data_IF_143943553020
#
_entry.id   IF_143943553020
#
_cell.length_a   1.000
_cell.length_b   1.000
_cell.length_c   1.000
_cell.angle_alpha   90.00
_cell.angle_beta   90.00
_cell.angle_gamma   90.00
#
_symmetry.space_group_name_H-M   'P 1'
#
loop_
_entity.id
_entity.type
_entity.pdbx_description
1 polymer ?
#
# COMPACT_ATOMS: atom_id res chain seq x y z
N UNK A 1 -3.42 -13.31 -10.55
CA UNK A 1 -2.89 -12.42 -9.05
C UNK A 1 -2.99 -11.60 -8.52
N UNK A 2 -4.38 -11.18 -7.91
CA UNK A 2 -4.57 -9.75 -7.45
C UNK A 2 -3.45 -9.09 -6.45
N UNK A 3 -3.12 -9.79 -5.84
CA UNK A 3 -2.18 -9.36 -4.45
C UNK A 3 -0.96 -8.71 -5.56
N UNK A 4 -0.21 -9.51 -6.32
CA UNK A 4 0.74 -9.20 -6.79
C UNK A 4 0.51 -7.82 -7.68
N UNK A 5 -0.47 -8.13 -8.48
CA UNK A 5 -0.78 -6.50 -9.26
C UNK A 5 -1.25 -5.62 -8.24
N UNK A 6 -1.67 -5.53 -6.95
CA UNK A 6 -1.67 -4.41 -6.14
C UNK A 6 -0.58 -4.00 -5.74
N UNK A 7 0.61 -4.92 -5.40
CA UNK A 7 1.77 -4.34 -4.78
C UNK A 7 2.74 -3.83 -5.67
N UNK A 8 2.55 -4.40 -7.02
CA UNK A 8 2.72 -3.84 -8.09
C UNK A 8 2.72 -2.08 -8.24
N UNK A 9 1.46 -1.78 -8.34
CA UNK A 9 0.34 -0.66 -8.08
C UNK A 9 1.15 0.43 -7.74
N UNK A 10 1.41 -0.37 -5.79
CA UNK A 10 1.84 0.23 -5.07
C UNK A 10 3.46 0.57 -4.98
N UNK A 11 4.27 -0.22 -5.57
CA UNK A 11 5.74 0.00 -5.74
C UNK A 11 5.92 1.70 -7.35
N UNK A 12 4.73 1.63 -7.94
CA UNK A 12 4.85 2.43 -8.84
C UNK A 12 3.99 3.63 -7.86
N UNK A 13 3.57 3.96 -7.15
CA UNK A 13 2.93 4.76 -6.61
C UNK A 13 4.26 5.44 -5.50
N UNK A 14 5.08 4.81 -4.83
CA UNK A 14 5.90 5.33 -4.34
C UNK A 14 7.17 5.72 -5.05
N UNK A 15 7.77 5.29 -6.31
CA UNK A 15 8.44 5.66 -7.44
C UNK A 15 8.03 7.17 -8.23
N UNK A 16 6.30 7.31 -8.23
CA UNK A 16 5.76 8.56 -8.66
C UNK A 16 5.40 9.64 -7.66
N UNK A 17 5.65 9.54 -5.99
CA UNK A 17 5.74 10.12 -5.06
C UNK A 17 7.15 10.79 -5.07
N UNK A 18 8.35 10.04 -5.15
CA UNK A 18 9.29 10.69 -5.15
C UNK A 18 10.06 11.35 -6.48
N UNK A 19 9.61 10.93 -7.25
CA UNK A 19 9.37 11.57 -8.82
C UNK A 19 8.82 13.19 -8.57
N UNK A 20 7.75 13.15 -7.93
CA UNK A 20 6.75 14.29 -7.43
C UNK A 20 7.37 15.51 -6.09
N UNK A 21 7.93 14.94 -5.56
CA UNK A 21 8.71 15.36 -4.59
C UNK A 21 10.03 16.28 -4.59
N UNK A 22 10.65 15.28 -6.12
CA UNK A 22 12.02 16.16 -6.97
C UNK A 22 11.46 17.54 -7.48
N UNK A 23 9.93 17.56 -7.78
CA UNK A 23 9.61 18.65 -9.09
C UNK A 23 9.07 19.38 -8.30
N UNK A 24 8.88 19.06 -6.65
CA UNK A 24 7.82 20.47 -5.60
C UNK A 24 8.63 21.53 -5.58
N UNK A 25 8.46 22.73 -5.03
CA UNK A 25 8.89 23.56 -5.21
C UNK A 25 9.11 24.05 -3.41
N UNK A 26 7.94 23.09 -3.06
CA UNK A 26 7.83 23.11 -1.26
C UNK A 26 8.19 22.03 -0.90
N UNK A 27 8.61 21.08 0.11
CA UNK A 27 9.20 20.24 0.76
C UNK A 27 8.20 19.78 1.67
N UNK A 28 7.32 18.82 1.23
CA UNK A 28 6.34 18.32 2.12
C UNK A 28 6.09 18.13 3.46
N UNK A 29 5.99 17.94 4.90
CA UNK A 29 6.68 17.97 6.00
C UNK A 29 5.95 16.67 6.46
N UNK A 30 5.29 16.05 6.21
CA UNK A 30 4.52 14.55 5.80
C UNK A 30 3.88 14.45 4.17
N UNK A 31 3.88 12.95 4.22
CA UNK A 31 3.78 12.19 3.24
C UNK A 31 2.99 11.19 3.88
N UNK A 32 1.20 10.86 3.44
CA UNK A 32 0.55 9.85 3.56
C UNK A 32 0.54 9.08 2.61
N UNK A 33 0.20 7.78 2.80
CA UNK A 33 -0.14 6.70 1.43
C UNK A 33 -0.75 6.04 1.84
N UNK A 34 -1.68 5.82 0.65
CA UNK A 34 -3.32 4.88 1.01
C UNK A 34 -3.16 3.81 0.28
N UNK A 35 -3.68 3.06 0.70
CA UNK A 35 -4.24 1.58 0.52
C UNK A 35 -5.24 1.16 0.73
N UNK A 36 -6.33 0.79 -0.26
CA UNK A 36 -7.66 0.00 0.11
C UNK A 36 -6.90 -1.73 0.11
N UNK A 37 -6.18 -2.18 -0.32
CA UNK A 37 -5.30 -3.85 0.12
C UNK A 37 -4.98 -3.76 1.61
N UNK A 38 -5.36 -4.57 1.89
CA UNK A 38 -5.28 -4.75 3.45
C UNK A 38 -4.07 -6.25 3.28
N UNK A 39 -3.69 -6.59 2.60
CA UNK A 39 -2.79 -7.76 2.46
C UNK A 39 -1.93 -7.20 1.73
N UNK A 40 -1.91 -6.10 1.11
CA UNK A 40 -0.57 -5.38 0.78
C UNK A 40 -0.24 -4.59 2.34
N UNK A 41 -0.53 -3.97 2.39
CA UNK A 41 -0.30 -3.35 3.87
C UNK A 41 -0.02 -4.01 5.35
N UNK A 42 -0.59 -5.25 5.05
CA UNK A 42 0.30 -6.43 5.99
C UNK A 42 1.24 -6.80 5.82
N UNK A 43 2.23 -7.08 4.28
CA UNK A 43 2.87 -6.87 3.94
C UNK A 43 3.78 -6.01 4.33
N UNK A 44 3.81 -4.32 3.81
CA UNK A 44 4.69 -3.65 4.51
C UNK A 44 4.71 -3.41 5.71
N UNK A 45 3.77 -3.65 6.30
CA UNK A 45 3.89 -3.72 8.15
C UNK A 45 4.71 -4.69 8.39
N UNK A 46 4.46 -6.13 8.01
CA UNK A 46 5.13 -7.24 8.66
C UNK A 46 6.77 -6.79 9.08
N UNK A 47 7.23 -7.74 10.01
CA UNK A 47 8.89 -7.21 10.35
C UNK A 47 9.23 -8.98 10.32
N UNK A 48 10.00 -9.07 10.09
CA UNK A 48 10.62 -10.48 9.83
C UNK A 48 10.41 -11.77 9.41
N UNK A 49 9.07 -11.30 8.53
CA UNK A 49 8.59 -12.14 7.72
C UNK A 49 9.87 -12.78 6.22
N UNK A 50 9.36 -13.94 5.79
CA UNK A 50 10.12 -14.30 4.93
C UNK A 50 9.32 -14.13 3.68
N UNK A 51 9.62 -13.31 2.03
CA UNK A 51 8.49 -13.84 1.03
C UNK A 51 9.47 -14.26 0.29
N UNK A 52 8.99 -14.65 -0.75
CA UNK A 52 8.98 -15.05 -2.32
C UNK A 52 10.00 -14.08 -2.68
N UNK A 53 10.66 -14.35 -3.77
CA UNK A 53 11.60 -12.89 -4.73
C UNK A 53 10.54 -11.65 -5.22
N UNK A 54 9.50 -12.22 -5.75
CA UNK A 54 8.43 -10.91 -6.48
C UNK A 54 8.33 -9.95 -5.27
N UNK A 55 8.08 -10.96 -4.27
CA UNK A 55 7.12 -10.04 -3.46
C UNK A 55 8.22 -9.40 -2.17
N UNK A 56 9.37 -9.66 -1.94
CA UNK A 56 10.28 -9.46 -1.32
C UNK A 56 11.41 -8.59 -1.66
N UNK A 57 11.27 -8.36 -3.21
CA UNK A 57 11.57 -7.14 -3.37
C UNK A 57 11.14 -6.25 -3.81
N UNK A 58 9.91 -6.40 -3.68
CA UNK A 58 8.75 -5.42 -3.88
C UNK A 58 8.69 -4.69 -2.37
N UNK A 59 8.20 -5.29 -1.47
CA UNK A 59 8.33 -4.83 -0.26
C UNK A 59 9.47 -4.13 0.06
N UNK A 60 10.68 -4.82 -0.15
CA UNK A 60 12.10 -3.99 0.13
C UNK A 60 12.25 -2.76 -0.23
N UNK A 61 11.54 -2.16 -1.63
CA UNK A 61 11.77 -1.42 -2.37
C UNK A 61 10.84 -0.16 -1.61
N UNK A 62 9.87 -0.59 -1.10
CA UNK A 62 8.84 0.44 -0.39
C UNK A 62 9.11 0.58 0.79
N UNK A 63 9.91 -0.59 1.32
CA UNK A 63 10.09 0.19 2.95
C UNK A 63 11.26 0.96 2.65
N UNK A 64 11.93 1.01 1.62
CA UNK A 64 13.23 1.78 1.82
C UNK A 64 13.08 3.33 1.31
N UNK A 65 12.00 3.19 0.49
CA UNK A 65 11.52 4.43 -0.36
C UNK A 65 10.01 5.29 0.82
N UNK A 66 9.60 4.81 1.72
CA UNK A 66 8.38 5.14 2.36
C UNK A 66 8.59 4.83 3.98
N UNK A 67 8.51 5.33 5.03
CA UNK A 67 7.83 4.73 5.90
C UNK A 67 7.36 3.85 6.42
N UNK A 68 6.75 2.69 6.66
CA UNK A 68 5.98 1.96 7.11
C UNK A 68 4.87 2.22 8.13
N UNK A 69 5.01 3.42 8.73
CA UNK A 69 4.26 4.08 9.90
C UNK A 69 3.44 5.22 8.84
N UNK A 70 3.69 5.49 7.51
CA UNK A 70 3.03 6.68 7.23
C UNK A 70 1.85 5.87 5.90
N UNK A 71 2.01 4.39 5.61
CA UNK A 71 0.93 4.10 5.10
C UNK A 71 -0.18 2.90 5.87
N UNK A 72 -1.38 3.72 5.34
CA UNK A 72 -2.84 3.54 5.90
C UNK A 72 -3.68 3.20 5.03
N UNK A 73 -4.72 2.13 5.76
CA UNK A 73 -5.88 1.62 5.05
C UNK A 73 -6.87 2.79 4.52
N UNK A 74 -7.38 2.86 3.55
CA UNK A 74 -8.79 3.67 2.90
C UNK A 74 -9.61 2.55 2.50
N UNK A 75 -11.01 2.69 3.18
CA UNK A 75 -11.70 1.60 2.98
C UNK A 75 -12.16 1.97 1.15
N UNK A 76 -12.55 0.94 0.60
CA UNK A 76 -12.43 0.96 -1.00
C UNK A 76 -13.61 2.07 -1.65
N UNK A 77 -14.67 2.26 -0.94
CA UNK A 77 -15.61 3.12 -1.14
C UNK A 77 -15.42 4.36 -0.65
N UNK A 78 -14.23 5.07 0.01
CA UNK A 78 -13.45 6.07 0.22
C UNK A 78 -12.35 6.54 -0.65
N UNK A 79 -12.17 5.40 -1.08
CA UNK A 79 -10.88 5.31 -2.42
C UNK A 79 -11.01 5.73 -3.59
N UNK A 80 -10.27 7.16 -3.40
CA UNK A 80 -10.74 7.92 -4.98
C UNK A 80 -9.98 7.86 -6.46
N UNK A 81 -8.89 6.90 -5.81
CA UNK A 81 -8.15 6.64 -6.65
C UNK A 81 -8.80 5.19 -8.04
N UNK A 82 -9.93 4.50 -7.21
CA UNK A 82 -10.37 3.64 -7.77
C UNK A 82 -11.61 4.31 -8.68
N UNK A 83 -11.94 5.13 -8.46
CA UNK A 83 -12.85 6.34 -9.60
C UNK A 83 -12.06 6.15 -11.07
N UNK A 84 -10.59 6.53 -11.11
CA UNK A 84 -9.69 6.41 -12.70
C UNK A 84 -10.24 5.31 -12.91
N UNK A 85 -9.77 3.78 -12.27
CA UNK A 85 -10.43 3.08 -12.90
C UNK A 85 -11.24 2.61 -13.70
N UNK A 86 -12.23 2.40 -12.66
CA UNK A 86 -13.42 2.66 -13.27
C UNK A 86 -14.18 3.43 -14.26
N UNK A 87 -13.58 4.39 -13.98
CA UNK A 87 -14.17 5.20 -15.21
C UNK A 87 -14.68 6.87 -14.40
N UNK A 88 -14.93 7.29 -15.17
CA UNK A 88 -16.19 8.77 -14.57
C UNK A 88 -16.59 9.06 -16.03
N UNK A 89 -18.03 10.05 -15.98
CA UNK A 89 -18.15 10.41 -17.38
C UNK A 89 -17.97 11.68 -17.01
N UNK A 90 -17.96 12.54 -18.14
CA UNK A 90 -17.31 14.15 -18.03
C UNK A 90 -18.53 14.82 -17.13
N UNK A 91 -19.86 14.84 -16.98
CA UNK A 91 -20.34 15.43 -16.17
C UNK A 91 -20.30 14.94 -14.73
N UNK A 92 -19.90 13.64 -14.16
CA UNK A 92 -19.76 13.48 -13.10
C UNK A 92 -17.97 13.76 -12.48
N UNK A 93 -17.38 14.42 -13.48
CA UNK A 93 -16.17 14.98 -13.56
C UNK A 93 -15.93 16.72 -13.21
N UNK A 94 -17.14 17.35 -13.81
CA UNK A 94 -17.64 18.80 -13.79
C UNK A 94 -17.77 19.42 -12.30
N UNK A 95 -18.03 18.24 -11.62
CA UNK A 95 -18.81 18.54 -9.98
C UNK A 95 -18.43 18.24 -9.39
N UNK A 96 -18.64 18.71 -7.46
CA UNK A 96 -18.74 17.99 -6.26
C UNK A 96 -17.45 16.17 -6.19
N UNK A 97 -17.31 16.23 -7.62
CA UNK A 97 -16.11 15.06 -7.53
C UNK A 97 -15.32 14.65 -6.39
N UNK A 98 -15.13 13.74 -5.70
CA UNK A 98 -14.21 13.77 -4.84
C UNK A 98 -13.08 13.83 -5.81
N UNK A 99 -12.64 13.02 -6.84
CA UNK A 99 -12.01 12.74 -7.97
C UNK A 99 -11.18 14.57 -8.29
N UNK A 100 -11.89 15.58 -7.90
CA UNK A 100 -11.16 16.81 -8.41
C UNK A 100 -11.30 17.45 -6.51
N UNK A 101 -12.12 17.40 -5.67
CA UNK A 101 -12.20 18.14 -4.61
C UNK A 101 -10.98 17.23 -3.72
N UNK A 102 -11.24 16.12 -3.41
CA UNK A 102 -10.23 15.42 -2.89
C UNK A 102 -11.96 14.47 -2.03
N UNK A 103 -11.61 13.37 -1.19
CA UNK A 103 -12.51 13.02 -0.29
C UNK A 103 -12.47 14.14 1.11
N UNK A 104 -13.41 14.35 1.45
CA UNK A 104 -13.67 14.95 2.74
C UNK A 104 -12.89 14.88 3.68
N UNK A 105 -12.77 13.54 4.24
CA UNK A 105 -11.97 13.55 5.33
C UNK A 105 -10.30 14.43 5.23
N UNK A 106 -10.15 14.25 3.99
CA UNK A 106 -8.18 14.79 3.81
C UNK A 106 -8.38 16.06 4.41
N UNK A 107 -9.72 17.03 4.45
CA UNK A 107 -9.41 18.60 5.00
C UNK A 107 -9.47 18.58 6.29
N UNK A 108 -9.87 17.55 6.79
CA UNK A 108 -9.94 17.09 8.11
C UNK A 108 -9.09 16.98 9.11
N UNK A 109 -9.00 16.41 10.19
CA UNK A 109 -8.20 16.46 11.14
C UNK A 109 -7.51 15.01 11.08
N UNK A 110 -6.48 14.74 11.09
CA UNK A 110 -5.92 13.16 11.35
C UNK A 110 -7.24 12.19 12.28
N UNK A 111 -7.89 12.89 13.21
CA UNK A 111 -8.53 12.31 14.23
C UNK A 111 -9.63 11.45 13.41
N UNK A 112 -9.95 12.94 12.53
CA UNK A 112 -11.59 12.05 11.42
C UNK A 112 -11.47 11.12 10.19
N UNK A 113 -9.93 10.58 10.05
CA UNK A 113 -9.95 9.84 9.35
C UNK A 113 -10.07 8.47 9.37
N UNK A 114 -10.01 7.87 7.99
CA UNK A 114 -10.55 6.49 8.38
C UNK A 114 -10.24 5.42 9.28
N UNK A 115 -11.23 5.03 10.21
CA UNK A 115 -10.46 3.82 11.11
C UNK A 115 -9.31 2.89 10.23
N UNK A 116 -8.16 2.59 10.92
CA UNK A 116 -7.11 1.60 10.91
C UNK A 116 -7.44 0.41 11.11
N UNK A 117 -7.63 -0.56 9.88
CA UNK A 117 -7.52 -2.16 10.19
C UNK A 117 -6.10 -2.57 10.94
N UNK A 118 -6.42 -3.24 11.72
CA UNK A 118 -5.05 -3.75 12.50
C UNK A 118 -4.75 -4.51 11.16
N UNK A 119 -3.71 -4.37 11.02
CA UNK A 119 -3.03 -5.59 10.12
C UNK A 119 -1.88 -6.15 10.53
N UNK A 120 -2.35 -7.72 10.21
CA UNK A 120 -2.39 -8.76 11.05
C UNK A 120 -0.91 -9.25 9.68
N UNK A 121 0.23 -9.93 10.38
CA UNK A 121 0.76 -10.82 9.99
C UNK A 121 0.51 -11.93 9.03
N UNK A 122 1.45 -11.69 7.92
CA UNK A 122 1.00 -12.78 6.68
C UNK A 122 0.90 -14.06 7.25
N UNK A 123 -0.49 -14.84 7.22
CA UNK A 123 -0.22 -16.33 7.71
C UNK A 123 0.62 -17.07 7.31
N UNK A 124 0.85 -18.29 7.72
CA UNK A 124 1.88 -19.20 7.27
C UNK A 124 0.79 -20.18 6.15
N UNK A 125 -0.11 -20.20 5.51
CA UNK A 125 -0.59 -20.75 4.02
C UNK A 125 -0.81 -19.31 3.15
N UNK A 126 -0.56 -18.26 3.40
CA UNK A 126 -0.28 -17.05 2.43
C UNK A 126 0.59 -17.98 0.98
N UNK A 127 1.03 -17.97 0.22
CA UNK A 127 1.73 -18.30 -0.91
C UNK A 127 2.51 -17.54 -1.01
N UNK A 128 2.50 -16.37 -0.76
CA UNK A 128 3.85 -15.27 -1.12
C UNK A 128 4.46 -15.61 0.06
N UNK A 129 4.48 -16.08 1.01
CA UNK A 129 5.44 -16.32 2.27
C UNK A 129 5.91 -17.39 2.39
N UNK A 130 7.27 -17.62 2.76
CA UNK A 130 7.74 -18.90 2.90
C UNK A 130 7.79 -19.36 4.44
N UNK A 131 7.35 -20.72 4.24
CA UNK A 131 6.65 -21.21 5.76
C UNK A 131 7.81 -22.09 6.05
N UNK A 132 7.49 -21.69 7.58
CA UNK A 132 8.34 -22.58 8.57
C UNK A 132 8.86 -23.87 8.16
N UNK A 133 8.01 -25.45 7.43
CA UNK A 133 8.07 -25.86 7.33
C UNK A 133 9.09 -26.41 6.12
N UNK A 134 9.29 -25.49 5.71
CA UNK A 134 10.68 -24.99 4.22
C UNK A 134 12.09 -24.58 5.25
N UNK A 135 11.81 -24.26 6.43
CA UNK A 135 12.91 -23.88 7.08
C UNK A 135 13.46 -24.81 7.28
N UNK A 136 12.40 -25.46 7.99
CA UNK A 136 12.81 -26.54 8.63
C UNK A 136 13.77 -28.14 7.53
N UNK A 137 13.08 -27.93 6.86
CA UNK A 137 13.60 -29.14 5.71
C UNK A 137 14.95 -28.39 5.35
N UNK A 138 15.38 -27.27 5.41
CA UNK A 138 16.60 -26.39 5.08
C UNK A 138 17.85 -26.91 5.92
N UNK A 139 16.94 -26.75 7.41
CA UNK A 139 18.36 -26.75 8.38
C UNK A 139 18.72 -28.66 8.32
N UNK A 140 17.41 -29.41 8.19
CA UNK A 140 17.60 -31.34 7.94
C UNK A 140 18.25 -31.31 6.89
N UNK A 141 18.50 -30.86 5.79
CA UNK A 141 19.17 -31.49 4.41
C UNK A 141 21.03 -30.83 4.97
N UNK A 142 20.92 -29.63 5.74
CA UNK A 142 22.50 -29.27 5.92
C UNK A 142 23.14 -29.82 7.54
N UNK A 143 22.00 -31.11 7.96
CA UNK A 143 22.91 -32.03 8.68
C UNK A 143 23.43 -33.52 8.10
#
# INVERSE_FOLDING_TARGET
>A
MIPRLELQATVMAVRMSQTIQKELDVMPSQITYWTDSTIVLSYIKSQGTRFHTFVANRVAEIKEASDPETWRHVPQCLNVADDCSRGLSAQDLLRDSRWINSPDFLSLGEDCWPNQVISQPPIDHDPEVKGEAWLGLSSEVNH
#
